data_IF_907258961542
#
_entry.id   IF_907258961542
#
_cell.length_a   1.000
_cell.length_b   1.000
_cell.length_c   1.000
_cell.angle_alpha   90.00
_cell.angle_beta   90.00
_cell.angle_gamma   90.00
#
_symmetry.space_group_name_H-M   'P 1'
#
loop_
_entity.id
_entity.type
_entity.pdbx_description
1 polymer ?
#
# COMPACT_ATOMS: atom_id res chain seq x y z
N UNK A 1 12.66 18.02 1.74
CA UNK A 1 12.60 17.21 1.48
C UNK A 1 12.39 15.75 1.88
N UNK A 2 11.24 14.89 1.75
CA UNK A 2 10.52 13.86 1.84
C UNK A 2 11.58 12.66 1.81
N UNK A 3 12.22 12.18 3.09
CA UNK A 3 13.09 11.08 3.23
C UNK A 3 12.31 9.70 3.94
N UNK A 4 12.75 8.79 3.31
CA UNK A 4 11.93 7.74 4.31
C UNK A 4 12.92 6.16 4.05
N UNK A 5 13.00 5.56 5.50
CA UNK A 5 13.76 4.85 5.54
C UNK A 5 12.95 3.62 6.07
N UNK A 6 13.29 2.61 5.48
CA UNK A 6 12.50 1.10 5.90
C UNK A 6 13.55 0.39 6.82
N UNK A 7 13.07 -0.17 7.83
CA UNK A 7 13.65 -0.90 8.67
C UNK A 7 12.80 -2.53 8.81
N UNK A 8 13.63 -3.30 9.84
CA UNK A 8 12.37 -4.52 10.38
C UNK A 8 12.79 -4.60 11.48
N UNK A 9 12.24 -4.90 12.02
CA UNK A 9 11.89 -4.63 13.69
C UNK A 9 11.19 -6.09 14.30
N UNK A 10 11.86 -6.91 14.90
CA UNK A 10 11.23 -8.17 15.70
C UNK A 10 10.51 -7.81 17.36
N UNK A 11 9.55 -8.35 17.20
CA UNK A 11 8.71 -7.92 18.05
C UNK A 11 7.61 -9.76 18.33
N UNK A 12 8.03 -9.98 19.95
CA UNK A 12 7.52 -10.99 20.15
C UNK A 12 7.72 -12.34 19.13
N UNK A 13 8.73 -12.29 17.95
CA UNK A 13 9.55 -13.81 17.48
C UNK A 13 8.49 -13.01 16.16
N UNK A 14 7.52 -12.30 15.79
CA UNK A 14 7.35 -11.56 14.64
C UNK A 14 8.00 -10.38 14.14
N UNK A 15 7.95 -10.80 12.54
CA UNK A 15 8.86 -9.06 12.06
C UNK A 15 7.79 -8.49 11.57
N UNK A 16 8.45 -6.91 11.48
CA UNK A 16 7.39 -5.83 11.82
C UNK A 16 7.99 -4.81 10.71
N UNK A 17 7.56 -4.28 9.55
CA UNK A 17 7.96 -3.11 8.47
C UNK A 17 8.07 -2.09 9.82
N UNK A 18 9.19 -1.05 9.62
CA UNK A 18 8.99 -0.18 10.51
C UNK A 18 10.07 1.10 9.51
N UNK A 19 8.80 1.69 9.65
CA UNK A 19 9.07 3.41 8.77
C UNK A 19 9.39 4.65 9.22
N UNK A 20 10.72 5.10 8.90
CA UNK A 20 11.08 6.38 8.87
C UNK A 20 10.66 7.51 8.26
N UNK A 21 10.19 8.64 8.41
CA UNK A 21 9.25 9.14 7.97
C UNK A 21 10.07 10.68 8.33
N UNK A 22 10.68 11.73 7.31
CA UNK A 22 11.18 12.73 7.59
C UNK A 22 10.58 13.79 6.86
N UNK A 23 9.87 14.46 7.11
CA UNK A 23 9.29 15.71 6.73
C UNK A 23 9.86 16.83 8.09
N UNK A 24 10.52 17.69 7.20
CA UNK A 24 10.83 19.48 7.99
C UNK A 24 9.97 19.97 8.01
N UNK A 25 9.42 20.44 9.46
CA UNK A 25 10.38 19.67 10.88
C UNK A 25 10.47 18.76 11.62
N UNK A 26 9.11 17.84 11.16
CA UNK A 26 8.91 16.95 11.94
C UNK A 26 9.28 15.35 11.70
N UNK A 27 9.49 14.64 12.54
CA UNK A 27 10.09 13.03 12.26
C UNK A 27 8.93 11.91 12.35
N UNK A 28 8.48 10.97 11.91
CA UNK A 28 7.95 10.25 12.46
C UNK A 28 8.43 8.74 12.28
N UNK A 29 8.05 7.85 13.05
CA UNK A 29 8.35 6.38 13.09
C UNK A 29 7.32 5.38 13.41
N UNK A 30 6.64 4.53 12.32
CA UNK A 30 5.63 3.75 12.15
C UNK A 30 5.78 2.76 11.50
N UNK A 31 5.26 1.93 12.90
CA UNK A 31 5.14 0.62 12.42
C UNK A 31 4.17 0.21 11.84
N UNK A 32 4.11 -0.95 11.05
CA UNK A 32 3.06 -1.66 10.01
C UNK A 32 2.74 -2.97 10.51
N UNK A 33 1.47 -3.42 10.47
CA UNK A 33 0.97 -4.57 10.46
C UNK A 33 1.89 -5.58 9.51
N UNK A 34 2.50 -6.78 10.11
CA UNK A 34 3.17 -7.70 9.13
C UNK A 34 2.03 -8.34 7.83
N UNK A 35 0.72 -8.76 8.28
CA UNK A 35 0.04 -8.96 7.60
C UNK A 35 -0.59 -7.49 6.34
N UNK A 36 0.66 -7.12 5.53
CA UNK A 36 0.15 -6.18 4.32
C UNK A 36 -0.49 -6.89 3.37
N UNK A 37 -0.88 -8.15 2.96
CA UNK A 37 -1.28 -8.71 2.01
C UNK A 37 -2.88 -8.19 2.12
N UNK A 38 -3.73 -8.18 3.20
CA UNK A 38 -4.69 -7.91 3.10
C UNK A 38 -5.34 -6.78 2.59
N UNK A 39 -4.46 -5.67 2.47
CA UNK A 39 -5.00 -4.16 1.57
C UNK A 39 -5.01 -4.80 0.31
N UNK A 40 -4.08 -5.60 -0.31
CA UNK A 40 -3.74 -6.25 -1.80
C UNK A 40 -5.16 -7.38 -2.02
N UNK A 41 -5.64 -7.66 -1.34
CA UNK A 41 -7.21 -8.14 -1.29
C UNK A 41 -7.97 -7.21 -1.23
N UNK A 42 -8.24 -6.11 -0.81
CA UNK A 42 -8.70 -4.81 -0.69
C UNK A 42 -9.20 -4.45 -2.39
N UNK A 43 -9.91 -2.80 -2.49
CA UNK A 43 -10.18 -2.31 -3.75
C UNK A 43 -9.51 -1.69 -4.26
N UNK A 44 -9.21 -1.75 -5.72
CA UNK A 44 -8.20 -0.98 -6.78
C UNK A 44 -8.90 0.71 -6.37
N UNK A 45 -7.77 1.35 -6.75
CA UNK A 45 -8.31 2.73 -6.69
C UNK A 45 -8.07 2.96 -8.08
N UNK A 46 -8.94 4.33 -8.81
CA UNK A 46 -9.11 4.52 -10.18
C UNK A 46 -9.25 5.99 -10.35
N UNK A 47 -8.56 6.43 -11.37
CA UNK A 47 -8.97 7.97 -11.74
C UNK A 47 -9.16 8.01 -13.23
N UNK A 48 -10.64 8.18 -13.28
CA UNK A 48 -11.23 7.89 -14.82
C UNK A 48 -10.66 8.85 -15.73
N UNK A 49 -10.20 9.89 -15.59
CA UNK A 49 -10.00 11.29 -16.15
C UNK A 49 -8.46 12.16 -15.10
N UNK A 50 -8.36 12.91 -16.90
CA UNK A 50 -6.93 13.66 -15.71
C UNK A 50 -7.41 14.39 -14.59
N UNK A 51 -8.52 15.36 -14.35
CA UNK A 51 -9.67 15.67 -14.05
C UNK A 51 -10.45 15.55 -12.47
N UNK A 52 -10.64 13.59 -12.55
CA UNK A 52 -11.29 13.09 -11.90
C UNK A 52 -10.78 12.56 -10.60
N UNK A 53 -11.73 12.68 -9.65
CA UNK A 53 -11.17 11.97 -8.13
C UNK A 53 -10.71 10.44 -8.55
N UNK A 54 -9.94 10.48 -7.14
CA UNK A 54 -9.73 9.30 -7.05
C UNK A 54 -11.24 8.12 -6.16
N UNK A 55 -11.28 7.33 -6.73
CA UNK A 55 -12.57 6.30 -6.13
C UNK A 55 -11.73 5.51 -6.32
N UNK A 56 -12.71 4.20 -5.62
CA UNK A 56 -12.67 2.68 -5.46
C UNK A 56 -13.41 2.16 -6.80
N UNK A 57 -12.46 1.33 -7.32
CA UNK A 57 -13.23 0.51 -8.73
C UNK A 57 -14.23 -0.51 -7.71
N UNK A 58 -15.11 -0.31 -8.77
CA UNK A 58 -16.21 -1.39 -9.06
C UNK A 58 -16.04 -2.70 -8.74
N UNK A 59 -16.37 -3.60 -7.75
CA UNK A 59 -15.74 -4.84 -7.48
C UNK A 59 -15.84 -5.72 -9.07
N UNK A 60 -17.07 -5.48 -9.57
CA UNK A 60 -17.91 -6.03 -10.30
C UNK A 60 -16.87 -5.87 -12.00
N UNK A 61 -16.24 -4.85 -11.94
CA UNK A 61 -15.35 -4.54 -13.49
C UNK A 61 -13.72 -5.01 -12.75
N UNK A 62 -13.55 -5.31 -11.75
CA UNK A 62 -12.07 -6.51 -11.66
C UNK A 62 -12.29 -7.95 -12.55
N UNK A 63 -11.36 -7.88 -13.77
CA UNK A 63 -11.76 -9.30 -14.35
C UNK A 63 -11.17 -10.55 -13.29
N UNK A 64 -11.49 -11.58 -14.02
CA UNK A 64 -11.12 -12.95 -13.40
C UNK A 64 -9.77 -13.53 -13.93
N UNK A 65 -9.05 -14.31 -13.84
CA UNK A 65 -8.36 -14.43 -12.56
C UNK A 65 -8.14 -12.88 -12.11
N UNK A 66 -8.25 -12.21 -10.61
CA UNK A 66 -7.72 -11.06 -9.74
C UNK A 66 -7.07 -10.72 -10.09
N UNK A 67 -6.09 -9.69 -10.17
CA UNK A 67 -4.92 -8.63 -10.88
C UNK A 67 -4.29 -8.94 -9.81
N UNK A 68 -3.19 -9.34 -9.56
CA UNK A 68 -1.78 -9.13 -8.04
C UNK A 68 -1.93 -10.59 -7.61
N UNK A 69 -2.91 -11.66 -7.73
CA UNK A 69 -2.73 -13.21 -7.70
C UNK A 69 -1.33 -13.49 -8.20
N UNK A 70 -0.82 -14.86 -7.07
CA UNK A 70 0.42 -15.39 -8.01
C UNK A 70 -0.46 -16.55 -8.32
N UNK A 71 -0.15 -16.66 -9.47
CA UNK A 71 -0.15 -17.92 -10.64
C UNK A 71 1.38 -18.73 -11.40
N UNK A 72 1.11 -19.56 -11.63
CA UNK A 72 2.01 -21.10 -12.18
C UNK A 72 2.86 -20.56 -13.18
N UNK A 73 2.05 -19.86 -14.21
CA UNK A 73 2.91 -18.95 -15.02
C UNK A 73 2.07 -17.68 -15.76
N UNK A 74 2.82 -16.76 -15.35
CA UNK A 74 2.26 -15.16 -15.33
C UNK A 74 2.09 -15.19 -16.81
N UNK A 75 2.44 -15.52 -17.81
CA UNK A 75 2.49 -15.73 -19.03
C UNK A 75 0.74 -16.00 -20.05
N UNK A 76 0.60 -16.73 -19.16
CA UNK A 76 -1.06 -17.63 -19.33
C UNK A 76 -1.90 -16.42 -18.98
N UNK A 77 -1.46 -15.39 -18.24
CA UNK A 77 -2.66 -14.62 -18.03
C UNK A 77 -3.67 -13.67 -18.92
N UNK A 78 -4.75 -13.66 -19.02
CA UNK A 78 -5.34 -13.17 -19.55
C UNK A 78 -5.15 -11.42 -20.33
N UNK A 79 -5.17 -11.08 -21.36
CA UNK A 79 -4.49 -9.48 -21.42
C UNK A 79 -5.45 -8.66 -20.86
N UNK A 80 -6.68 -8.68 -20.70
CA UNK A 80 -7.89 -7.76 -19.47
C UNK A 80 -7.08 -7.71 -18.18
N UNK A 81 -6.72 -9.02 -18.11
CA UNK A 81 -5.76 -8.98 -16.28
C UNK A 81 -4.72 -8.33 -16.12
N UNK A 82 -3.93 -8.40 -17.52
CA UNK A 82 -2.60 -7.57 -17.35
C UNK A 82 -2.91 -6.04 -17.84
N UNK A 83 -3.89 -5.73 -18.38
CA UNK A 83 -3.94 -4.24 -18.96
C UNK A 83 -4.91 -3.55 -17.72
N UNK A 84 -5.84 -4.30 -16.89
CA UNK A 84 -5.99 -3.52 -15.82
C UNK A 84 -5.42 -3.60 -14.73
N UNK A 85 -4.30 -4.14 -14.49
CA UNK A 85 -3.10 -3.90 -13.69
C UNK A 85 -2.35 -2.87 -13.91
N UNK A 86 -2.25 -2.82 -15.08
CA UNK A 86 -1.22 -1.65 -15.78
C UNK A 86 -2.04 -0.40 -14.96
N UNK A 87 -3.51 -0.17 -15.36
CA UNK A 87 -3.98 0.77 -15.42
C UNK A 87 -4.71 1.54 -13.57
N UNK A 88 -4.59 0.24 -13.12
CA UNK A 88 -4.48 0.00 -11.72
C UNK A 88 -3.91 -0.19 -10.90
N UNK A 89 -2.53 -0.02 -10.34
CA UNK A 89 -1.44 -0.16 -9.94
C UNK A 89 -1.95 0.52 -8.49
N UNK A 90 -2.65 0.84 -8.07
CA UNK A 90 -2.90 1.76 -6.69
C UNK A 90 -4.49 0.99 -5.90
N UNK A 91 -4.22 0.38 -4.37
CA UNK A 91 -5.12 0.02 -3.91
C UNK A 91 -6.20 1.41 -3.19
N UNK A 92 -7.30 1.00 -3.42
CA UNK A 92 -7.86 2.45 -2.32
C UNK A 92 -7.66 2.33 -1.11
N UNK A 93 -7.74 1.51 0.10
CA UNK A 93 -7.40 0.77 1.24
C UNK A 93 -5.66 0.99 1.64
N UNK A 94 -5.26 1.87 2.54
CA UNK A 94 -3.95 2.14 3.54
C UNK A 94 -3.52 1.20 4.13
N UNK A 95 -2.37 0.48 3.94
CA UNK A 95 -1.84 -0.03 5.16
C UNK A 95 -1.68 0.34 6.50
N UNK A 96 -2.94 -0.13 7.17
CA UNK A 96 -2.40 0.14 8.86
C UNK A 96 -1.28 0.05 9.64
N UNK A 97 -1.19 1.34 10.31
CA UNK A 97 -0.10 1.30 11.66
C UNK A 97 -0.58 0.48 12.26
N UNK A 98 0.40 -0.53 12.86
CA UNK A 98 0.31 -1.50 13.93
C UNK A 98 -0.69 -0.94 15.06
N UNK A 99 -0.27 0.20 15.79
CA UNK A 99 -1.09 1.13 16.88
C UNK A 99 -2.27 1.94 16.42
N UNK A 100 -2.58 2.07 15.10
CA UNK A 100 -3.00 3.06 14.71
C UNK A 100 -2.71 4.69 14.99
N UNK A 101 -1.19 4.62 15.56
CA UNK A 101 -0.22 5.73 15.28
C UNK A 101 1.19 5.32 15.30
N UNK A 102 1.86 6.84 14.88
CA UNK A 102 3.00 6.60 15.12
C UNK A 102 3.56 6.35 16.54
N UNK A 103 4.34 5.15 16.64
CA UNK A 103 5.49 4.96 17.68
C UNK A 103 6.59 6.49 18.25
N UNK A 104 6.82 7.17 17.43
CA UNK A 104 7.98 7.86 17.58
C UNK A 104 7.15 9.40 17.04
N UNK A 105 6.97 10.35 17.77
CA UNK A 105 6.98 11.63 16.74
C UNK A 105 8.06 12.47 17.11
N UNK A 106 9.29 13.34 16.82
CA UNK A 106 9.89 14.35 17.04
C UNK A 106 9.62 15.51 15.98
N UNK A 107 8.86 16.46 16.44
CA UNK A 107 8.85 17.87 15.91
C UNK A 107 9.79 18.72 16.53
N UNK A 108 10.89 19.40 15.61
CA UNK A 108 12.17 20.45 15.88
C UNK A 108 11.50 21.56 16.01
N UNK A 109 11.02 22.57 17.33
CA UNK A 109 10.97 23.74 17.24
C UNK A 109 12.02 24.14 16.75
N UNK A 110 11.91 25.72 16.01
CA UNK A 110 13.05 26.33 15.43
C UNK A 110 13.14 27.31 16.93
#
# INVERSE_FOLDING_TARGET
MFETLNRMRQYGGKMFPLKLMFTLPTSMGILFHPEISDTFEGNFKEQSGLNSNWLPVNPLNVPDPRPGSCHNDSRTLPDLTLNFKKTHSLMDETVPAFFGSPILTRVSTM
#
